data_IF_095195778972
#
_entry.id   IF_095195778972
#
_cell.length_a   1.000
_cell.length_b   1.000
_cell.length_c   1.000
_cell.angle_alpha   90.00
_cell.angle_beta   90.00
_cell.angle_gamma   90.00
#
_symmetry.space_group_name_H-M   'P 1'
#
loop_
_entity.id
_entity.type
_entity.pdbx_description
1 polymer ?
#
# COMPACT_ATOMS: atom_id res chain seq x y z
N UNK A 1 0.95 13.55 21.93
CA UNK A 1 1.13 12.18 21.61
C UNK A 1 0.97 11.61 20.42
N UNK A 2 2.06 10.61 19.81
CA UNK A 2 1.73 10.69 17.98
C UNK A 2 1.81 9.42 17.77
N UNK A 3 1.07 9.32 16.80
CA UNK A 3 0.36 7.80 16.45
C UNK A 3 1.81 7.07 15.56
N UNK A 4 2.15 5.93 15.99
CA UNK A 4 3.29 4.67 15.33
C UNK A 4 2.04 3.60 14.36
N UNK A 5 2.41 3.69 13.14
CA UNK A 5 1.89 1.69 12.58
C UNK A 5 2.52 0.76 13.21
N UNK A 6 2.21 -0.09 13.48
CA UNK A 6 2.57 -1.40 14.44
C UNK A 6 2.35 -2.37 13.34
N UNK A 7 2.76 -3.39 14.02
CA UNK A 7 2.89 -4.68 12.83
C UNK A 7 1.25 -5.44 13.72
N UNK A 8 0.76 -5.85 13.08
CA UNK A 8 -0.24 -6.79 13.66
C UNK A 8 -0.50 -7.96 13.36
N UNK A 9 -0.73 -8.81 13.86
CA UNK A 9 -0.90 -10.20 13.82
C UNK A 9 -2.70 -11.12 14.10
N UNK A 10 -3.25 -11.29 12.29
CA UNK A 10 -4.45 -11.48 13.06
C UNK A 10 -5.10 -12.91 13.73
N UNK A 11 -3.63 -13.46 13.86
CA UNK A 11 -4.39 -15.05 14.24
C UNK A 11 -4.02 -15.01 15.84
N UNK A 12 -2.72 -14.31 16.63
CA UNK A 12 -2.28 -14.04 17.63
C UNK A 12 -3.29 -12.78 18.24
N UNK A 13 -3.62 -11.87 17.40
CA UNK A 13 -4.94 -10.58 17.72
C UNK A 13 -3.67 -9.90 19.04
N UNK A 14 -2.52 -9.60 18.41
CA UNK A 14 -1.44 -8.66 19.24
C UNK A 14 -1.05 -8.17 18.23
N UNK A 15 0.08 -7.00 18.61
CA UNK A 15 0.71 -5.99 17.87
C UNK A 15 2.26 -7.11 17.97
N UNK A 16 3.30 -7.00 17.12
CA UNK A 16 4.40 -7.84 16.87
C UNK A 16 5.73 -6.76 17.16
N UNK A 17 6.36 -6.86 16.80
CA UNK A 17 8.09 -5.74 16.88
C UNK A 17 8.48 -6.42 15.54
N UNK A 18 9.08 -5.36 14.67
CA UNK A 18 9.66 -5.80 13.92
C UNK A 18 10.68 -6.96 13.68
N UNK A 19 11.40 -7.28 14.88
CA UNK A 19 12.45 -8.34 14.24
C UNK A 19 11.41 -9.95 14.99
N UNK A 20 10.36 -9.72 15.07
CA UNK A 20 9.22 -10.70 14.82
C UNK A 20 8.50 -10.81 13.44
N UNK A 21 9.05 -10.19 12.69
CA UNK A 21 8.39 -10.61 11.77
C UNK A 21 9.53 -10.87 10.55
N UNK A 22 9.31 -12.06 9.92
CA UNK A 22 10.13 -12.35 8.61
C UNK A 22 9.51 -12.00 7.10
N UNK A 23 10.63 -11.36 6.69
CA UNK A 23 10.09 -11.06 5.25
C UNK A 23 10.60 -12.18 4.13
N UNK A 24 9.83 -12.73 3.17
CA UNK A 24 9.88 -12.85 2.15
C UNK A 24 10.03 -12.13 0.91
N UNK A 25 10.58 -11.99 0.07
CA UNK A 25 10.74 -11.31 -1.20
C UNK A 25 9.95 -12.19 -2.48
N UNK A 26 8.71 -11.73 -2.97
CA UNK A 26 7.96 -12.40 -3.79
C UNK A 26 8.21 -12.34 -5.54
N UNK A 27 9.16 -12.67 -6.21
CA UNK A 27 9.57 -11.90 -7.16
C UNK A 27 8.14 -11.99 -8.40
N UNK A 28 7.16 -12.87 -8.63
CA UNK A 28 6.36 -13.29 -9.59
C UNK A 28 5.14 -13.59 -9.03
N UNK A 29 4.10 -13.47 -9.62
CA UNK A 29 2.85 -14.34 -9.37
C UNK A 29 3.11 -15.70 -8.78
N UNK A 30 2.86 -16.10 -7.66
CA UNK A 30 3.24 -17.14 -7.19
C UNK A 30 1.77 -17.90 -6.42
N UNK A 31 1.78 -18.94 -5.93
CA UNK A 31 0.89 -19.64 -5.12
C UNK A 31 1.39 -20.46 -4.00
N UNK A 32 0.71 -19.46 -3.11
CA UNK A 32 1.59 -20.23 -1.56
C UNK A 32 0.63 -20.82 -0.63
N UNK A 33 0.80 -21.82 0.31
CA UNK A 33 0.34 -22.46 0.85
C UNK A 33 0.43 -21.84 2.74
N UNK A 34 -0.33 -20.95 3.04
CA UNK A 34 -0.22 -20.59 4.64
C UNK A 34 -0.38 -21.10 5.45
N UNK A 35 -0.07 -21.60 6.27
CA UNK A 35 -0.42 -22.24 7.90
C UNK A 35 -1.58 -21.58 8.41
N UNK A 36 -2.14 -22.42 8.52
CA UNK A 36 -4.08 -22.46 9.04
C UNK A 36 -5.07 -21.89 8.21
N UNK A 37 -4.47 -22.14 6.28
CA UNK A 37 -5.16 -22.16 5.07
C UNK A 37 -5.52 -23.64 4.42
N UNK A 38 -7.05 -23.69 4.39
CA UNK A 38 -7.23 -24.72 3.51
C UNK A 38 -7.12 -24.65 2.09
N UNK A 39 -6.54 -23.86 1.67
CA UNK A 39 -6.75 -22.94 0.26
C UNK A 39 -5.19 -22.29 -0.12
N UNK A 40 -4.40 -22.15 -0.90
CA UNK A 40 -2.98 -21.72 -1.40
C UNK A 40 -3.66 -20.61 -1.43
N UNK A 41 -3.26 -19.10 -1.16
CA UNK A 41 -3.35 -17.65 -1.48
C UNK A 41 -2.34 -17.41 -2.36
N UNK A 42 -2.98 -16.43 -3.22
CA UNK A 42 -2.13 -16.01 -4.15
C UNK A 42 -1.44 -14.40 -4.11
N UNK A 43 -0.17 -14.58 -4.24
CA UNK A 43 0.76 -13.52 -3.97
C UNK A 43 1.78 -12.64 -5.27
N UNK A 44 2.05 -12.02 -5.44
CA UNK A 44 2.73 -11.11 -6.29
C UNK A 44 1.48 -10.49 -7.44
N UNK A 45 0.55 -10.77 -6.94
CA UNK A 45 -0.74 -9.81 -8.15
C UNK A 45 -0.27 -8.44 -8.36
N UNK A 46 0.02 -7.59 -9.43
CA UNK A 46 0.18 -6.50 -9.61
C UNK A 46 -1.65 -6.23 -10.65
N UNK A 47 -2.02 -5.43 -9.59
CA UNK A 47 -2.91 -5.07 -10.35
C UNK A 47 -2.77 -3.46 -10.62
N UNK A 48 -3.62 -3.11 -11.94
CA UNK A 48 -3.75 -1.65 -12.80
C UNK A 48 -5.19 -1.26 -12.41
N UNK A 49 -5.16 0.31 -12.20
CA UNK A 49 -6.61 0.88 -12.23
C UNK A 49 -6.11 2.25 -12.30
N UNK A 50 -7.55 3.01 -12.95
CA UNK A 50 -7.34 4.61 -13.11
C UNK A 50 -7.73 5.23 -11.80
N UNK A 51 -7.25 6.48 -11.45
CA UNK A 51 -8.01 7.39 -10.98
C UNK A 51 -7.87 8.55 -11.63
N UNK A 52 -9.63 9.47 -11.90
CA UNK A 52 -10.09 10.30 -12.65
C UNK A 52 -9.38 11.85 -11.61
N UNK A 53 -8.77 12.56 -12.98
CA UNK A 53 -8.43 13.61 -12.27
C UNK A 53 -9.33 14.61 -12.52
N UNK A 54 -9.14 16.09 -11.64
CA UNK A 54 -10.55 16.69 -12.12
C UNK A 54 -9.48 17.87 -13.09
N UNK A 55 -11.15 18.46 -13.03
CA UNK A 55 -11.19 19.50 -14.60
C UNK A 55 -10.63 19.24 -16.05
N UNK A 56 -10.94 17.99 -15.74
CA UNK A 56 -11.24 16.82 -17.03
C UNK A 56 -9.93 16.89 -17.54
N UNK A 57 -8.81 16.75 -16.50
CA UNK A 57 -7.14 16.55 -17.16
C UNK A 57 -7.04 15.42 -17.39
N UNK A 58 -7.52 14.14 -17.52
CA UNK A 58 -7.87 12.95 -18.21
C UNK A 58 -8.15 11.90 -16.30
N UNK A 59 -7.12 10.72 -16.59
CA UNK A 59 -6.79 9.79 -15.94
C UNK A 59 -5.40 9.89 -15.35
N UNK A 60 -4.92 8.94 -14.12
CA UNK A 60 -4.21 8.32 -13.84
C UNK A 60 -3.96 6.72 -13.51
N UNK A 61 -3.16 6.47 -14.25
CA UNK A 61 -3.19 4.71 -13.75
C UNK A 61 -2.05 4.17 -13.07
N UNK A 62 -2.51 3.71 -11.55
CA UNK A 62 -1.43 3.40 -10.35
C UNK A 62 -1.49 1.51 -10.54
N UNK A 63 -0.34 1.44 -10.09
CA UNK A 63 -0.36 -0.35 -9.75
C UNK A 63 -0.88 -0.54 -8.61
N UNK A 64 -1.10 -1.25 -7.86
CA UNK A 64 -0.54 -2.20 -6.36
C UNK A 64 -0.77 -3.10 -6.44
N UNK A 65 -0.21 -4.18 -5.43
CA UNK A 65 -0.16 -5.25 -5.14
C UNK A 65 -1.11 -5.62 -3.83
N UNK A 66 -1.96 -4.19 -3.35
CA UNK A 66 -3.22 -4.72 -2.36
C UNK A 66 -3.86 -3.74 -3.04
N UNK A 67 -4.98 -3.91 -3.88
CA UNK A 67 -6.16 -3.47 -4.21
C UNK A 67 -7.10 -3.71 -3.38
N UNK A 68 -7.08 -3.99 -1.95
CA UNK A 68 -8.21 -4.13 -1.03
C UNK A 68 -8.35 -2.93 -0.08
N UNK A 69 -6.57 -2.13 -0.13
CA UNK A 69 -6.16 -0.60 0.21
C UNK A 69 -7.02 0.59 0.14
N UNK A 70 -7.14 0.12 -1.41
CA UNK A 70 -7.75 1.32 -2.59
C UNK A 70 -8.71 2.63 -1.70
N UNK A 71 -9.57 2.14 -1.22
CA UNK A 71 -10.60 3.26 -0.13
C UNK A 71 -10.30 3.83 0.94
N UNK A 72 -8.89 3.48 1.40
CA UNK A 72 -7.98 4.43 2.03
C UNK A 72 -7.03 5.08 1.61
N UNK A 73 -6.72 5.19 0.53
CA UNK A 73 -5.97 6.47 -0.23
C UNK A 73 -5.71 7.46 -0.03
N UNK A 74 -5.36 8.37 0.33
CA UNK A 74 -5.44 10.09 0.26
C UNK A 74 -4.43 10.59 -0.64
N UNK A 75 -3.65 10.02 -1.23
CA UNK A 75 -2.66 10.65 -2.41
C UNK A 75 -2.43 9.63 -3.31
N UNK A 76 -1.70 10.11 -4.25
CA UNK A 76 -1.05 9.75 -5.59
C UNK A 76 0.36 9.93 -5.51
N UNK A 77 0.89 9.48 -5.64
CA UNK A 77 2.65 9.65 -6.23
C UNK A 77 3.29 9.31 -7.29
N UNK A 78 3.36 10.36 -7.82
CA UNK A 78 4.32 9.84 -8.99
C UNK A 78 6.16 10.20 -9.08
N UNK A 79 6.65 9.88 -9.67
CA UNK A 79 8.35 9.92 -9.95
C UNK A 79 8.73 11.78 -10.38
N UNK A 80 9.17 12.19 -9.70
CA UNK A 80 9.62 13.83 -9.86
C UNK A 80 9.61 14.26 -11.33
N UNK A 81 10.07 13.47 -12.19
CA UNK A 81 10.71 13.25 -13.37
C UNK A 81 8.87 13.41 -14.29
N UNK A 82 8.15 13.22 -13.93
CA UNK A 82 6.70 12.98 -14.10
C UNK A 82 5.83 14.34 -12.85
N UNK A 83 5.23 15.04 -14.14
CA UNK A 83 4.74 16.83 -13.39
C UNK A 83 3.79 16.30 -12.42
N UNK A 84 3.21 15.50 -11.76
CA UNK A 84 1.49 15.39 -10.93
C UNK A 84 1.58 14.56 -9.73
N UNK A 85 0.83 15.86 -8.83
CA UNK A 85 0.59 15.85 -7.48
C UNK A 85 0.80 15.27 -6.70
N UNK A 86 2.03 14.61 -6.14
CA UNK A 86 3.14 14.19 -5.08
C UNK A 86 4.38 13.86 -5.92
N UNK A 87 5.56 14.81 -6.43
CA UNK A 87 6.36 14.07 -6.65
C UNK A 87 7.43 13.17 -5.82
N UNK A 88 7.49 11.81 -5.74
CA UNK A 88 8.41 11.36 -4.69
C UNK A 88 9.00 10.36 -5.08
N UNK A 89 10.68 10.00 -5.08
CA UNK A 89 11.72 9.16 -5.57
C UNK A 89 12.17 8.47 -4.61
N UNK A 90 11.87 8.62 -3.91
CA UNK A 90 12.26 7.99 -2.75
C UNK A 90 11.10 6.56 -3.03
N UNK A 91 10.02 7.05 -2.47
CA UNK A 91 8.61 6.30 -3.08
C UNK A 91 8.50 6.00 -4.22
N UNK A 92 8.79 6.04 -5.02
CA UNK A 92 7.92 5.92 -6.77
C UNK A 92 9.40 5.04 -7.96
N UNK A 93 9.68 3.90 -8.04
CA UNK A 93 10.17 3.55 -9.07
C UNK A 93 9.78 3.90 -10.24
N UNK A 94 10.20 4.91 -11.68
CA UNK A 94 9.60 4.95 -12.48
C UNK A 94 9.96 3.67 -13.68
N UNK A 95 10.74 2.91 -13.42
CA UNK A 95 10.64 1.56 -14.39
C UNK A 95 9.40 0.66 -13.60
N UNK A 96 8.74 0.90 -12.36
CA UNK A 96 8.28 -0.67 -11.84
C UNK A 96 6.52 -0.19 -11.84
N UNK A 97 5.83 -0.93 -12.29
CA UNK A 97 4.37 -0.66 -12.47
C UNK A 97 4.24 0.15 -13.85
N UNK A 98 3.52 1.32 -13.22
CA UNK A 98 2.92 2.61 -14.13
C UNK A 98 3.98 3.54 -13.66
N UNK A 99 5.26 4.02 -13.11
CA UNK A 99 5.08 5.16 -12.49
C UNK A 99 4.62 6.03 -11.92
N UNK A 100 3.39 5.07 -11.24
CA UNK A 100 2.35 6.04 -10.41
C UNK A 100 1.80 4.83 -9.31
N UNK A 101 1.98 5.42 -8.19
CA UNK A 101 1.42 4.37 -7.11
C UNK A 101 0.32 5.50 -6.03
N UNK A 102 -0.55 4.60 -6.01
CA UNK A 102 -1.48 5.11 -4.15
C UNK A 102 -0.89 5.52 -3.37
N UNK A 103 -1.10 6.41 -2.09
CA UNK A 103 -0.78 6.42 -0.74
C UNK A 103 -1.71 5.90 -0.14
N UNK A 104 -1.69 4.68 0.41
CA UNK A 104 -2.30 4.57 1.99
C UNK A 104 -1.80 4.41 3.25
N UNK A 105 -2.11 5.66 3.73
CA UNK A 105 -1.26 5.70 4.90
C UNK A 105 -1.12 4.96 6.42
N UNK A 106 -2.29 4.47 6.51
CA UNK A 106 -3.13 3.88 7.68
C UNK A 106 -2.12 2.39 7.26
N UNK A 107 -2.19 1.83 6.14
CA UNK A 107 -1.81 0.38 6.21
C UNK A 107 -0.57 0.00 5.49
N UNK A 108 0.60 0.96 5.51
CA UNK A 108 1.87 0.59 4.66
C UNK A 108 2.74 1.85 5.39
N UNK A 109 4.01 1.19 5.88
CA UNK A 109 4.99 2.00 6.46
C UNK A 109 5.55 2.86 5.86
N UNK A 110 5.63 2.66 4.50
CA UNK A 110 6.72 3.35 3.34
C UNK A 110 5.18 4.89 3.09
N UNK A 111 3.96 4.34 2.92
CA UNK A 111 3.02 5.64 2.29
C UNK A 111 2.56 6.13 4.00
N UNK A 112 2.71 5.38 5.14
CA UNK A 112 2.57 5.67 6.68
C UNK A 112 3.95 7.20 6.58
N UNK A 113 5.16 6.84 6.02
CA UNK A 113 6.35 8.01 6.22
C UNK A 113 5.78 9.29 5.22
N UNK A 114 5.44 9.12 4.36
CA UNK A 114 4.94 9.93 2.68
C UNK A 114 4.02 10.82 3.90
N UNK A 115 2.88 9.87 4.01
CA UNK A 115 1.38 10.89 5.02
C UNK A 115 1.72 11.74 6.02
N UNK A 116 3.16 10.99 7.09
CA UNK A 116 3.58 12.37 7.66
C UNK A 116 4.71 13.37 7.15
N UNK A 117 5.17 12.85 6.14
CA UNK A 117 5.98 14.36 5.03
C UNK A 117 5.17 15.47 5.02
N UNK A 118 4.21 14.75 4.11
CA UNK A 118 2.97 15.66 3.43
C UNK A 118 1.63 16.02 4.18
N UNK A 119 1.77 16.37 5.42
CA UNK A 119 0.21 15.89 6.52
C UNK A 119 -0.65 15.21 5.48
N UNK A 120 -0.95 13.93 5.16
CA UNK A 120 -1.92 13.38 4.84
C UNK A 120 -2.68 12.89 6.12
N UNK A 121 -4.47 12.37 5.18
CA UNK A 121 -5.12 12.10 6.08
C UNK A 121 -4.81 10.47 6.49
N UNK A 122 -5.38 9.70 7.47
CA UNK A 122 -4.80 8.52 7.72
C UNK A 122 -6.09 8.15 7.70
N UNK A 123 -6.66 7.33 6.96
CA UNK A 123 -8.04 6.42 6.81
C UNK A 123 -7.47 5.25 7.02
N UNK A 124 -8.36 4.36 8.36
CA UNK A 124 -8.40 3.01 8.64
C UNK A 124 -9.15 2.87 7.57
N UNK A 125 -9.11 1.59 7.04
CA UNK A 125 -10.43 1.08 6.58
C UNK A 125 -10.64 -0.36 6.53
N UNK A 126 -9.73 -1.03 7.53
CA UNK A 126 -9.18 -2.32 8.36
C UNK A 126 -10.21 -2.10 9.90
N UNK A 127 -11.16 -3.29 10.14
CA UNK A 127 -11.32 -3.33 11.63
C UNK A 127 -10.58 -4.55 11.54
N UNK A 128 -10.38 -5.11 13.49
CA UNK A 128 -10.24 -6.06 13.48
C UNK A 128 -11.26 -6.78 12.97
N UNK A 129 -11.08 -8.26 12.52
CA UNK A 129 -11.64 -9.23 12.33
C UNK A 129 -12.99 -9.46 13.47
N UNK A 130 -14.14 -9.54 13.79
CA UNK A 130 -15.21 -9.47 14.78
C UNK A 130 -16.06 -11.14 14.00
N UNK A 131 -16.03 -12.14 14.99
CA UNK A 131 -16.34 -13.35 14.40
C UNK A 131 -17.90 -13.73 14.36
#
# INVERSE_FOLDING_TARGET
MGYRLVNWDCVLRTAISDIEVDYTDIKKRTLLMIPGYENAVEFGVLTSFSYPLEEDLGEIVVATTRVETMLGDTAIAVHPDDIRIICDAILVDPEFGTGAVKITPAHDHNDFNVGKRHNLEFINIFTEMEK
#
